data_IF_413750736299
#
_entry.id   IF_413750736299
#
_cell.length_a   1.000
_cell.length_b   1.000
_cell.length_c   1.000
_cell.angle_alpha   90.00
_cell.angle_beta   90.00
_cell.angle_gamma   90.00
#
_symmetry.space_group_name_H-M   'P 1'
#
loop_
_entity.id
_entity.type
_entity.pdbx_description
1 polymer ?
#
# COMPACT_ATOMS: atom_id res chain seq x y z
N UNK A 1 5.74 -1.02 17.23
CA UNK A 1 6.17 -1.04 16.49
C UNK A 1 6.14 -2.61 15.71
N UNK A 2 7.17 -2.99 16.45
CA UNK A 2 7.71 -4.32 15.40
C UNK A 2 5.92 -5.24 15.62
N UNK A 3 5.45 -5.34 16.44
CA UNK A 3 4.17 -6.52 16.40
C UNK A 3 3.03 -5.75 15.58
N UNK A 4 2.89 -4.70 14.86
CA UNK A 4 2.38 -4.30 13.51
C UNK A 4 3.13 -5.02 12.40
N UNK A 5 4.40 -4.72 12.51
CA UNK A 5 5.21 -5.64 11.03
C UNK A 5 4.52 -7.35 10.61
N UNK A 6 4.31 -7.61 12.35
CA UNK A 6 4.99 -8.87 12.02
C UNK A 6 3.38 -9.63 12.20
N UNK A 7 2.00 -8.54 12.47
CA UNK A 7 0.60 -9.41 12.05
C UNK A 7 0.54 -9.04 10.80
N UNK A 8 1.03 -7.59 9.80
CA UNK A 8 1.24 -7.31 8.84
C UNK A 8 1.87 -8.90 7.59
N UNK A 9 3.06 -9.54 8.10
CA UNK A 9 3.52 -10.53 7.75
C UNK A 9 2.68 -11.83 7.58
N UNK A 10 2.10 -11.93 8.80
CA UNK A 10 1.66 -13.09 9.24
C UNK A 10 0.45 -13.20 8.64
N UNK A 11 0.00 -12.30 8.19
CA UNK A 11 -1.50 -12.27 7.51
C UNK A 11 -1.56 -12.27 5.85
N UNK A 12 -0.27 -11.98 5.63
CA UNK A 12 0.02 -11.66 4.38
C UNK A 12 0.82 -12.90 3.82
N UNK A 13 1.31 -14.38 4.95
CA UNK A 13 1.55 -15.24 4.67
C UNK A 13 0.22 -16.28 4.56
N UNK A 14 -0.58 -16.15 5.43
CA UNK A 14 -2.26 -16.86 5.02
C UNK A 14 -2.86 -16.24 3.85
N UNK A 15 -2.78 -15.11 3.56
CA UNK A 15 -3.20 -14.45 2.37
C UNK A 15 -2.50 -15.41 0.96
N UNK A 16 -1.22 -15.18 1.18
CA UNK A 16 -0.28 -16.10 0.06
C UNK A 16 -0.89 -18.10 0.32
N UNK A 17 -0.85 -18.23 1.45
CA UNK A 17 -0.81 -19.87 1.18
C UNK A 17 -2.87 -19.88 0.35
N UNK A 18 -3.61 -19.24 1.34
CA UNK A 18 -4.97 -19.25 0.30
C UNK A 18 -5.45 -19.13 -1.00
N UNK A 19 -4.70 -18.09 -1.32
CA UNK A 19 -4.59 -17.60 -2.95
C UNK A 19 -3.92 -18.82 -3.51
N UNK A 20 -2.34 -18.38 -3.60
CA UNK A 20 -1.56 -19.00 -4.36
C UNK A 20 -1.38 -20.48 -4.56
N UNK A 21 -1.76 -21.53 -3.28
CA UNK A 21 -1.72 -22.50 -3.25
C UNK A 21 -2.98 -23.41 -4.57
N UNK A 22 -4.10 -22.57 -4.05
CA UNK A 22 -5.41 -23.15 -5.32
C UNK A 22 -4.76 -22.60 -6.70
N UNK A 23 -4.13 -21.80 -6.79
CA UNK A 23 -3.93 -20.92 -8.06
C UNK A 23 -2.28 -21.93 -8.75
N UNK A 24 -1.79 -22.74 -8.23
CA UNK A 24 -0.77 -23.09 -7.99
C UNK A 24 -1.31 -24.55 -8.88
N UNK A 25 -2.30 -25.32 -8.12
CA UNK A 25 -3.02 -26.45 -8.18
C UNK A 25 -3.68 -26.03 -9.44
N UNK A 26 -3.99 -25.14 -9.63
CA UNK A 26 -4.77 -25.13 -11.23
C UNK A 26 -3.98 -25.04 -12.29
N UNK A 27 -3.12 -24.76 -12.74
CA UNK A 27 -1.81 -24.16 -13.12
C UNK A 27 -1.84 -23.08 -13.80
N UNK A 28 -2.52 -22.06 -13.16
CA UNK A 28 -2.85 -21.01 -14.22
C UNK A 28 -1.71 -19.82 -13.39
N UNK A 29 -0.53 -20.38 -13.72
CA UNK A 29 0.73 -19.36 -13.64
C UNK A 29 0.52 -17.73 -13.70
N UNK A 30 0.17 -17.55 -14.59
CA UNK A 30 -0.24 -16.15 -15.30
C UNK A 30 -1.32 -15.64 -13.98
N UNK A 31 -1.75 -15.78 -13.53
CA UNK A 31 -3.17 -15.57 -12.55
C UNK A 31 -2.15 -15.42 -11.00
N UNK A 32 -1.52 -16.45 -10.75
CA UNK A 32 -0.45 -16.29 -9.40
C UNK A 32 0.20 -15.63 -9.80
N UNK A 33 1.18 -15.03 -10.80
CA UNK A 33 2.16 -14.47 -11.17
C UNK A 33 1.82 -12.78 -10.68
N UNK A 34 0.56 -12.38 -11.31
CA UNK A 34 -0.29 -11.06 -10.74
C UNK A 34 -0.52 -11.19 -9.50
N UNK A 35 -1.31 -12.29 -8.22
CA UNK A 35 -1.38 -12.52 -7.42
C UNK A 35 -0.08 -12.35 -6.62
N UNK A 36 0.83 -12.67 -6.92
CA UNK A 36 1.82 -12.74 -6.36
C UNK A 36 2.95 -11.32 -6.09
N UNK A 37 2.92 -10.67 -7.14
CA UNK A 37 3.21 -9.48 -7.62
C UNK A 37 2.40 -7.82 -7.04
N UNK A 38 1.35 -8.41 -6.71
CA UNK A 38 0.45 -7.69 -6.12
C UNK A 38 0.24 -7.17 -4.72
N UNK A 39 0.58 -8.98 -4.35
CA UNK A 39 0.76 -9.28 -2.94
C UNK A 39 2.22 -8.17 -2.27
N UNK A 40 3.08 -8.69 -2.96
CA UNK A 40 4.45 -8.09 -2.85
C UNK A 40 4.30 -6.42 -2.74
N UNK A 41 3.44 -5.77 -3.75
CA UNK A 41 3.65 -4.51 -3.84
C UNK A 41 2.57 -3.97 -2.55
N UNK A 42 1.69 -4.52 -1.80
CA UNK A 42 1.03 -4.39 -0.29
C UNK A 42 1.47 -4.45 0.28
N UNK A 43 2.30 -5.46 0.59
CA UNK A 43 3.14 -5.76 1.41
C UNK A 43 4.22 -4.75 2.01
N UNK A 44 4.53 -4.47 1.02
CA UNK A 44 6.19 -3.95 0.77
C UNK A 44 5.50 -1.88 1.29
N UNK A 45 4.51 -1.60 0.70
CA UNK A 45 3.95 -0.78 1.35
C UNK A 45 3.19 -0.65 2.66
N UNK A 46 2.90 -1.82 3.03
CA UNK A 46 2.52 -1.68 4.53
C UNK A 46 3.81 -1.39 5.47
N UNK A 47 4.76 -2.36 5.08
CA UNK A 47 6.38 -2.32 5.94
C UNK A 47 6.91 -1.05 5.75
N UNK A 48 6.80 -0.59 4.37
CA UNK A 48 7.01 1.12 4.26
C UNK A 48 6.76 2.24 5.41
N UNK A 49 5.29 1.92 5.32
CA UNK A 49 4.26 2.68 5.99
C UNK A 49 4.70 2.71 7.58
N UNK A 50 4.80 1.49 8.18
CA UNK A 50 5.12 0.84 9.13
C UNK A 50 6.75 1.46 9.86
N UNK A 51 7.49 1.16 8.51
CA UNK A 51 8.87 2.17 9.11
C UNK A 51 8.91 3.77 8.89
N UNK A 52 8.01 4.25 8.63
CA UNK A 52 7.83 5.71 8.23
C UNK A 52 8.78 6.07 7.34
N UNK A 53 8.97 5.57 6.24
CA UNK A 53 9.91 5.72 5.38
C UNK A 53 8.82 6.88 4.78
N UNK A 54 9.56 8.05 4.15
CA UNK A 54 8.79 9.28 3.87
C UNK A 54 8.35 8.86 2.26
N UNK A 55 7.37 7.75 2.18
CA UNK A 55 6.53 7.68 0.82
C UNK A 55 5.99 8.96 0.40
N UNK A 56 6.09 9.27 -0.77
CA UNK A 56 5.34 10.53 -1.28
C UNK A 56 3.96 10.27 -1.15
N UNK A 57 2.87 10.76 -0.13
CA UNK A 57 2.20 10.55 0.57
C UNK A 57 1.30 11.20 -0.43
N UNK A 58 0.20 10.48 -1.53
CA UNK A 58 -0.70 11.17 -2.08
C UNK A 58 -1.67 12.25 -1.18
N UNK A 59 -1.76 12.52 -0.15
CA UNK A 59 -2.16 12.99 0.90
C UNK A 59 -1.58 14.56 0.48
N UNK A 60 0.18 14.58 0.40
CA UNK A 60 0.85 15.34 0.51
C UNK A 60 0.76 15.98 -1.09
N UNK A 61 0.89 15.07 -2.24
CA UNK A 61 0.62 15.81 -3.13
C UNK A 61 -0.89 16.49 -3.61
N UNK A 62 -1.70 15.88 -2.92
CA UNK A 62 -3.19 16.89 -2.84
C UNK A 62 -3.27 18.01 -2.00
N UNK A 63 -2.48 17.96 -1.36
CA UNK A 63 -2.28 19.37 -0.37
C UNK A 63 -1.62 20.18 -0.68
N UNK A 64 -0.32 19.65 -2.01
CA UNK A 64 0.39 20.86 -2.95
C UNK A 64 -0.41 21.41 -3.69
N UNK A 65 -1.28 20.41 -4.48
CA UNK A 65 -2.06 20.93 -5.53
C UNK A 65 -3.08 21.93 -5.14
N UNK A 66 -4.41 21.77 -4.00
CA UNK A 66 -5.08 22.41 -3.08
C UNK A 66 -4.40 23.55 -2.44
N UNK A 67 -3.44 23.60 -1.44
CA UNK A 67 -2.59 24.57 -1.14
C UNK A 67 -2.55 26.13 -1.85
N UNK A 68 -2.46 26.01 -3.04
CA UNK A 68 -2.26 27.55 -3.67
C UNK A 68 -3.92 27.71 -3.65
N UNK A 69 -5.21 27.09 -3.68
CA UNK A 69 -6.50 27.41 -3.98
C UNK A 69 -6.79 27.93 -2.50
N UNK A 70 -6.63 27.22 -1.13
CA UNK A 70 -6.86 27.31 0.72
C UNK A 70 -6.05 29.22 0.74
N UNK A 71 -4.70 29.12 -0.20
CA UNK A 71 -4.25 30.86 0.32
C UNK A 71 -5.20 31.66 -0.43
N UNK A 72 -5.32 31.64 -2.00
CA UNK A 72 -6.06 32.45 -2.40
C UNK A 72 -7.62 32.20 -1.52
N UNK A 73 -7.80 31.50 -1.02
CA UNK A 73 -9.36 31.88 -0.41
C UNK A 73 -9.03 32.70 0.89
N UNK A 74 -8.29 32.38 1.63
CA UNK A 74 -7.79 33.11 2.89
C UNK A 74 -7.43 34.76 2.53
N UNK A 75 -6.28 34.62 1.39
CA UNK A 75 -6.46 36.01 0.61
C UNK A 75 -7.72 36.87 0.49
N UNK A 76 -9.09 36.89 0.23
CA UNK A 76 -9.81 37.04 -0.64
C UNK A 76 -10.84 37.11 0.95
N UNK A 77 -11.20 36.14 2.01
CA UNK A 77 -11.40 36.83 2.93
C UNK A 77 -10.88 37.50 4.02
N UNK A 78 -9.40 38.13 3.76
CA UNK A 78 -8.77 39.06 4.47
C UNK A 78 -8.82 40.29 4.08
#
# INVERSE_FOLDING_TARGET
MMLAVTAVIAVSIVIFWVEFLPLWRKKMLKEAWSFSLLLFCGVGLNVAHVLRLPLPNPLQAMVFIFKPVSEAMESLLK
#
